data_IF_240574066634
#
_entry.id   IF_240574066634
#
_cell.length_a   1.000
_cell.length_b   1.000
_cell.length_c   1.000
_cell.angle_alpha   90.00
_cell.angle_beta   90.00
_cell.angle_gamma   90.00
#
_symmetry.space_group_name_H-M   'P 1'
#
loop_
_entity.id
_entity.type
_entity.pdbx_description
1 polymer ?
#
# COMPACT_ATOMS: atom_id res chain seq x y z
N UNK A 1 8.88 -9.10 8.71
CA UNK A 1 9.31 -9.89 7.67
C UNK A 1 7.91 -11.40 8.26
N UNK A 2 7.49 -11.55 9.44
CA UNK A 2 6.37 -12.72 10.03
C UNK A 2 5.34 -12.46 8.66
N UNK A 3 4.99 -11.91 8.53
CA UNK A 3 3.48 -11.47 7.44
C UNK A 3 4.00 -12.57 6.18
N UNK A 4 5.36 -11.72 5.36
CA UNK A 4 6.01 -12.19 4.69
C UNK A 4 5.90 -13.82 4.25
N UNK A 5 6.50 -14.35 5.48
CA UNK A 5 6.88 -15.72 6.18
C UNK A 5 5.36 -16.32 5.65
N UNK A 6 4.45 -15.81 6.31
CA UNK A 6 2.99 -16.70 6.38
C UNK A 6 2.86 -16.30 5.44
N UNK A 7 2.66 -15.42 4.65
CA UNK A 7 2.48 -15.44 2.97
C UNK A 7 3.02 -16.40 2.21
N UNK A 8 4.25 -16.96 2.05
CA UNK A 8 5.36 -17.57 1.65
C UNK A 8 4.94 -19.30 1.63
N UNK A 9 4.49 -19.58 3.14
CA UNK A 9 3.88 -20.39 3.65
C UNK A 9 2.40 -20.85 2.93
N UNK A 10 1.63 -20.25 2.72
CA UNK A 10 0.09 -20.32 2.70
C UNK A 10 0.38 -20.09 0.64
N UNK A 11 0.73 -19.59 0.21
CA UNK A 11 1.21 -19.69 -1.21
C UNK A 11 1.82 -20.88 -1.83
N UNK A 12 2.62 -21.50 -1.08
CA UNK A 12 3.72 -22.15 -1.18
C UNK A 12 2.92 -23.71 -1.10
N UNK A 13 1.93 -23.80 -0.50
CA UNK A 13 1.22 -24.64 0.12
C UNK A 13 -0.06 -24.78 -1.20
N UNK A 14 -0.63 -23.49 -1.93
CA UNK A 14 -1.58 -23.48 -2.91
C UNK A 14 -0.31 -23.94 -4.25
N UNK A 15 0.68 -23.68 -4.35
CA UNK A 15 1.73 -23.58 -5.40
C UNK A 15 1.82 -24.93 -6.33
N UNK A 16 2.05 -26.06 -5.80
CA UNK A 16 1.82 -27.24 -6.95
C UNK A 16 0.20 -27.58 -7.56
N UNK A 17 -0.61 -26.60 -7.13
CA UNK A 17 -2.52 -26.51 -7.73
C UNK A 17 -1.62 -25.57 -9.13
N UNK A 18 -1.80 -24.59 -8.55
CA UNK A 18 -1.28 -22.79 -9.13
C UNK A 18 -0.30 -22.82 -9.56
N UNK A 19 0.47 -23.05 -9.46
CA UNK A 19 1.60 -22.18 -10.04
C UNK A 19 1.86 -22.56 -11.67
N UNK A 20 2.04 -21.35 -12.28
CA UNK A 20 2.37 -21.47 -13.64
C UNK A 20 3.87 -20.69 -13.50
N UNK A 21 4.52 -21.24 -14.61
CA UNK A 21 6.41 -20.81 -14.59
C UNK A 21 6.20 -19.36 -15.16
N UNK A 22 6.74 -18.84 -14.38
CA UNK A 22 6.65 -17.26 -14.89
C UNK A 22 7.84 -16.97 -16.32
N UNK A 23 7.12 -16.37 -17.32
CA UNK A 23 7.21 -15.97 -18.27
C UNK A 23 9.15 -15.47 -17.85
N UNK A 24 10.57 -15.63 -18.67
CA UNK A 24 11.88 -14.99 -18.35
C UNK A 24 11.90 -13.45 -18.65
N UNK A 25 10.89 -12.99 -19.04
CA UNK A 25 11.67 -11.53 -19.54
C UNK A 25 10.56 -10.74 -17.94
N UNK A 26 9.46 -11.39 -17.20
CA UNK A 26 8.90 -10.81 -16.06
C UNK A 26 9.78 -10.83 -14.74
N UNK A 27 11.06 -11.73 -14.86
CA UNK A 27 11.60 -11.71 -13.50
C UNK A 27 12.62 -10.54 -13.09
N UNK A 28 13.14 -9.34 -14.55
CA UNK A 28 13.41 -7.74 -14.10
C UNK A 28 12.39 -7.25 -13.52
N UNK A 29 11.12 -7.01 -13.64
CA UNK A 29 10.18 -6.13 -13.07
C UNK A 29 9.42 -6.93 -11.92
N UNK A 30 10.00 -7.73 -11.75
CA UNK A 30 9.20 -8.68 -10.57
C UNK A 30 10.21 -8.31 -9.45
N UNK A 31 11.72 -8.46 -9.69
CA UNK A 31 12.83 -7.72 -8.74
C UNK A 31 12.38 -6.34 -8.42
N UNK A 32 12.11 -5.33 -9.17
CA UNK A 32 11.83 -4.34 -9.25
C UNK A 32 10.83 -3.86 -8.01
N UNK A 33 9.80 -4.79 -8.34
CA UNK A 33 8.47 -4.42 -7.72
C UNK A 33 8.49 -5.28 -5.79
N UNK A 34 9.09 -6.27 -6.32
CA UNK A 34 9.78 -6.94 -4.86
C UNK A 34 9.92 -5.83 -3.82
N UNK A 35 11.67 -5.74 -4.77
CA UNK A 35 12.03 -4.43 -3.96
C UNK A 35 11.92 -3.93 -3.46
N UNK A 36 11.10 -2.54 -4.07
CA UNK A 36 10.26 -1.72 -3.73
C UNK A 36 8.98 -1.85 -2.56
N UNK A 37 8.25 -2.79 -2.78
CA UNK A 37 7.30 -3.28 -2.12
C UNK A 37 7.89 -3.64 -0.42
N UNK A 38 9.23 -4.33 -0.39
CA UNK A 38 10.03 -4.78 1.03
C UNK A 38 10.35 -3.52 1.49
N UNK A 39 10.82 -2.34 0.19
CA UNK A 39 11.49 -1.38 1.15
C UNK A 39 10.58 -0.22 1.96
N UNK A 40 9.13 -0.31 1.13
CA UNK A 40 7.90 0.56 1.63
C UNK A 40 7.80 -0.38 3.23
N UNK A 41 7.45 -1.40 3.22
CA UNK A 41 7.04 -2.36 4.41
C UNK A 41 8.20 -2.04 5.51
N UNK A 42 9.46 -1.92 5.17
CA UNK A 42 10.23 -1.72 6.45
C UNK A 42 10.50 -0.57 6.59
N UNK A 43 10.32 0.56 5.73
CA UNK A 43 9.84 1.88 6.23
C UNK A 43 8.56 2.18 7.03
N UNK A 44 7.90 1.33 6.58
CA UNK A 44 6.42 1.55 7.39
C UNK A 44 6.22 0.88 8.79
N UNK A 45 7.28 -0.36 8.95
CA UNK A 45 7.79 -1.12 10.00
C UNK A 45 8.52 -0.02 11.53
N UNK A 46 8.96 0.61 10.51
CA UNK A 46 10.40 1.37 11.36
C UNK A 46 9.14 2.71 11.82
N UNK A 47 8.72 3.08 10.95
CA UNK A 47 7.92 4.62 11.49
C UNK A 47 7.16 4.29 12.60
N UNK A 48 6.18 2.43 12.53
CA UNK A 48 5.43 2.22 13.35
C UNK A 48 6.30 2.27 14.85
N UNK A 49 7.64 1.99 14.42
CA UNK A 49 8.54 1.66 16.02
C UNK A 49 8.84 3.15 16.64
N UNK A 50 8.66 4.33 15.90
CA UNK A 50 9.12 5.84 16.06
C UNK A 50 7.74 6.61 16.55
N UNK A 51 7.05 6.68 16.00
CA UNK A 51 6.00 7.47 16.03
C UNK A 51 4.27 6.70 16.36
N UNK A 52 3.54 7.58 16.67
CA UNK A 52 2.45 7.25 17.68
C UNK A 52 1.06 6.35 16.45
N UNK A 53 0.55 5.51 16.43
CA UNK A 53 0.23 5.16 15.03
C UNK A 53 -0.94 6.58 14.39
N UNK A 54 -1.17 7.31 15.18
CA UNK A 54 -2.28 8.49 15.10
C UNK A 54 -1.47 9.62 13.93
N UNK A 55 -0.32 9.58 14.12
CA UNK A 55 0.64 9.98 13.17
C UNK A 55 0.44 9.39 11.90
N UNK A 56 0.75 8.05 11.69
CA UNK A 56 0.90 7.46 10.41
C UNK A 56 -0.35 6.93 9.62
N UNK A 57 -1.53 7.15 10.15
CA UNK A 57 -2.62 6.96 9.61
C UNK A 57 -2.72 8.29 8.29
N UNK A 58 -2.24 9.08 8.53
CA UNK A 58 -2.44 10.18 7.73
C UNK A 58 -1.85 9.55 5.68
N UNK A 59 -0.35 9.00 6.20
CA UNK A 59 0.44 8.78 5.26
C UNK A 59 -0.02 7.53 4.80
N UNK A 60 -0.54 6.17 4.90
CA UNK A 60 -1.81 5.44 4.93
C UNK A 60 -2.70 5.28 3.62
N UNK A 61 -3.34 6.60 4.46
CA UNK A 61 -4.43 7.14 3.16
C UNK A 61 -4.05 8.17 1.89
N UNK A 62 -2.37 8.41 2.40
CA UNK A 62 -2.01 9.51 0.69
C UNK A 62 -2.34 8.49 -0.26
N UNK A 63 -1.54 7.04 0.38
CA UNK A 63 -1.87 5.63 -0.71
C UNK A 63 -2.70 5.45 -1.85
N UNK A 64 -4.38 5.76 -1.52
CA UNK A 64 -4.94 6.11 -1.91
C UNK A 64 -5.32 7.17 -3.22
N UNK A 65 -4.57 8.23 -2.95
CA UNK A 65 -4.15 9.26 -4.32
C UNK A 65 -3.31 8.88 -4.85
N UNK A 66 -2.14 8.05 -4.38
CA UNK A 66 -1.12 7.70 -5.19
C UNK A 66 -1.83 5.96 -6.27
N UNK A 67 -2.51 5.59 -5.73
CA UNK A 67 -3.27 4.09 -6.50
C UNK A 67 -3.66 4.77 -7.16
N UNK A 68 -5.16 5.72 -7.24
CA UNK A 68 -5.53 6.69 -8.76
C UNK A 68 -4.61 7.09 -9.85
N UNK A 69 -3.90 7.98 -9.15
CA UNK A 69 -2.26 8.59 -9.85
C UNK A 69 -1.81 7.50 -10.59
N UNK A 70 -1.44 6.36 -10.37
CA UNK A 70 -0.51 5.17 -10.41
C UNK A 70 -1.87 4.29 -11.40
N UNK A 71 -2.78 3.94 -10.98
CA UNK A 71 -4.01 3.30 -12.28
C UNK A 71 -3.73 3.91 -13.15
N UNK A 72 -4.08 5.16 -12.95
CA UNK A 72 -4.40 6.11 -14.95
C UNK A 72 -3.17 5.89 -15.38
N UNK A 73 -1.93 6.11 -14.80
CA UNK A 73 -0.84 6.47 -15.52
C UNK A 73 -0.62 5.30 -16.03
N UNK A 74 -0.07 4.20 -15.49
CA UNK A 74 0.40 3.08 -15.91
C UNK A 74 -0.67 1.51 -16.43
N UNK A 75 -1.74 2.19 -16.02
CA UNK A 75 -2.82 0.61 -16.44
C UNK A 75 -3.84 1.58 -17.10
N UNK A 76 -3.64 2.95 -17.56
CA UNK A 76 -5.02 3.87 -18.52
C UNK A 76 -6.38 3.45 -17.96
N UNK A 77 -6.39 3.12 -16.49
CA UNK A 77 -7.61 3.30 -16.08
C UNK A 77 -8.58 4.22 -15.92
N UNK A 78 -9.94 4.06 -15.93
CA UNK A 78 -10.83 4.96 -16.36
C UNK A 78 -11.23 5.84 -14.87
N UNK A 79 -10.66 6.88 -14.33
CA UNK A 79 -11.17 7.47 -13.43
C UNK A 79 -12.22 8.39 -13.36
N UNK A 80 -13.11 7.50 -13.26
CA UNK A 80 -14.72 7.66 -13.17
C UNK A 80 -15.17 8.37 -11.74
N UNK A 81 -15.94 9.65 -12.35
CA UNK A 81 -16.69 10.22 -11.53
C UNK A 81 -16.70 9.83 -9.80
N UNK A 82 -17.30 8.59 -10.26
CA UNK A 82 -17.51 7.99 -8.28
C UNK A 82 -16.44 7.65 -8.22
N UNK A 83 -14.94 6.88 -8.69
CA UNK A 83 -13.25 6.67 -7.87
C UNK A 83 -12.99 8.28 -7.19
N UNK A 84 -13.54 9.25 -8.49
CA UNK A 84 -12.94 11.09 -7.98
C UNK A 84 -13.31 11.29 -6.45
N UNK A 85 -14.66 10.86 -6.70
CA UNK A 85 -15.56 11.25 -5.37
C UNK A 85 -15.67 10.64 -3.85
N UNK A 86 -15.22 8.97 -4.10
CA UNK A 86 -14.44 8.08 -3.25
C UNK A 86 -13.11 8.79 -2.47
N UNK A 87 -12.17 9.06 -3.41
CA UNK A 87 -10.80 9.98 -3.14
C UNK A 87 -11.38 11.12 -2.44
N UNK A 88 -12.31 11.90 -2.84
CA UNK A 88 -12.61 13.34 -2.67
C UNK A 88 -12.57 13.06 -0.77
N UNK A 89 -13.71 12.08 -0.72
CA UNK A 89 -14.24 11.99 0.67
C UNK A 89 -13.09 11.34 1.89
N UNK A 90 -12.04 10.61 1.21
CA UNK A 90 -11.10 9.63 2.11
C UNK A 90 -10.33 11.46 2.15
N UNK A 91 -9.81 11.91 1.05
CA UNK A 91 -8.62 13.21 1.51
C UNK A 91 -9.32 14.43 2.47
N UNK A 92 -10.89 14.40 2.18
CA UNK A 92 -11.78 15.08 3.46
C UNK A 92 -11.40 14.39 4.63
N UNK A 93 -11.64 13.78 5.23
CA UNK A 93 -11.42 12.71 6.19
C UNK A 93 -10.12 12.88 6.60
N UNK A 94 -9.44 12.82 5.83
CA UNK A 94 -7.51 12.86 6.30
C UNK A 94 -7.52 14.20 6.88
N UNK A 95 -8.27 15.59 6.02
CA UNK A 95 -7.60 16.71 6.32
C UNK A 95 -8.38 16.91 7.46
N UNK A 96 -9.20 16.54 7.88
CA UNK A 96 -10.52 16.83 9.09
C UNK A 96 -9.43 15.98 10.16
N UNK A 97 -9.40 14.86 10.47
CA UNK A 97 -8.42 13.88 11.26
C UNK A 97 -6.86 14.70 11.33
N UNK A 98 -6.35 15.03 10.47
CA UNK A 98 -5.10 15.50 10.51
C UNK A 98 -5.37 17.12 11.22
N UNK A 99 -5.97 17.32 11.15
CA UNK A 99 -6.39 18.82 12.04
C UNK A 99 -6.99 18.81 12.97
N UNK A 100 -7.85 17.79 13.46
CA UNK A 100 -7.91 17.51 14.93
C UNK A 100 -6.66 16.69 15.66
N UNK A 101 -6.08 17.64 16.09
CA UNK A 101 -4.61 17.95 17.02
C UNK A 101 -4.98 17.36 18.26
N UNK A 102 -4.04 16.00 18.53
CA UNK A 102 -4.26 15.40 19.45
C UNK A 102 -3.37 16.27 20.86
N UNK A 103 -4.13 16.73 21.20
CA UNK A 103 -3.89 18.01 23.02
C UNK A 103 -4.29 17.25 24.12
N UNK A 104 -4.48 15.61 23.58
CA UNK A 104 -4.76 14.60 24.12
C UNK A 104 -4.22 13.35 24.82
N UNK A 105 -3.01 13.71 25.04
CA UNK A 105 -2.37 12.75 25.60
C UNK A 105 -1.40 13.13 26.38
N UNK A 106 -1.80 14.20 27.54
CA UNK A 106 -0.67 14.19 29.12
C UNK A 106 -1.32 12.97 29.83
#
# INVERSE_FOLDING_TARGET
>A
LFQNLCVAVMLGLAAPWFAIALPGELWLPLAGVTALSLAGQFLMSWAYARAEAQYLIPTEYSAFIWAIALGWFFFDEAVTWTTLAGAGLIVASCLIAARSNPRLAE
#
